data_IF_126982099752
#
_entry.id   IF_126982099752
#
_cell.length_a   1.000
_cell.length_b   1.000
_cell.length_c   1.000
_cell.angle_alpha   90.00
_cell.angle_beta   90.00
_cell.angle_gamma   90.00
#
_symmetry.space_group_name_H-M   'P 1'
#
loop_
_entity.id
_entity.type
_entity.pdbx_description
1 polymer ?
#
# COMPACT_ATOMS: atom_id res chain seq x y z
N UNK A 1 30.85 -21.13 -11.14
CA UNK A 1 29.49 -20.48 -11.24
C UNK A 1 29.46 -20.79 -9.97
N UNK A 2 28.79 -18.99 -9.47
CA UNK A 2 28.84 -19.26 -7.53
C UNK A 2 27.74 -19.52 -7.16
N UNK A 3 27.32 -20.28 -5.48
CA UNK A 3 26.35 -20.61 -5.12
C UNK A 3 25.36 -19.70 -4.53
N UNK A 4 25.99 -18.15 -5.05
CA UNK A 4 25.38 -16.92 -4.08
C UNK A 4 24.52 -16.80 -5.09
N UNK A 5 24.37 -16.70 -6.45
CA UNK A 5 23.84 -16.50 -7.21
C UNK A 5 22.07 -17.44 -7.21
N UNK A 6 22.14 -18.84 -7.10
CA UNK A 6 21.08 -19.76 -6.62
C UNK A 6 20.06 -19.00 -5.35
N UNK A 7 20.49 -18.47 -4.77
CA UNK A 7 20.29 -18.41 -3.32
C UNK A 7 19.23 -17.03 -3.21
N UNK A 8 20.10 -15.65 -4.35
CA UNK A 8 19.40 -14.42 -4.57
C UNK A 8 18.13 -15.08 -5.57
N UNK A 9 17.91 -15.58 -6.70
CA UNK A 9 17.09 -16.16 -7.61
C UNK A 9 16.13 -16.85 -6.59
N UNK A 10 16.30 -17.50 -5.46
CA UNK A 10 15.45 -18.47 -5.11
C UNK A 10 14.34 -17.21 -4.03
N UNK A 11 15.27 -16.44 -3.55
CA UNK A 11 14.68 -15.28 -2.61
C UNK A 11 13.71 -14.34 -3.75
N UNK A 12 14.26 -14.02 -4.70
CA UNK A 12 13.48 -13.68 -5.49
C UNK A 12 12.27 -13.61 -5.55
N UNK A 13 12.28 -15.65 -6.25
CA UNK A 13 11.01 -16.35 -6.41
C UNK A 13 10.22 -16.33 -5.49
N UNK A 14 10.27 -16.34 -4.20
CA UNK A 14 9.90 -16.26 -2.43
C UNK A 14 9.00 -14.72 -2.37
N UNK A 15 9.30 -14.16 -2.85
CA UNK A 15 9.09 -12.45 -3.01
C UNK A 15 7.58 -12.44 -4.46
N UNK A 16 7.92 -13.10 -5.06
CA UNK A 16 7.22 -13.00 -6.56
C UNK A 16 6.35 -13.69 -5.83
N UNK A 17 6.10 -15.15 -5.21
CA UNK A 17 4.86 -15.69 -4.88
C UNK A 17 4.46 -15.63 -3.78
N UNK A 18 5.10 -14.52 -2.65
CA UNK A 18 4.37 -13.77 -2.02
C UNK A 18 3.20 -12.41 -2.42
N UNK A 19 4.02 -11.64 -3.10
CA UNK A 19 3.20 -10.72 -3.69
C UNK A 19 2.06 -10.74 -4.87
N UNK A 20 2.28 -11.88 -5.37
CA UNK A 20 1.13 -12.85 -5.97
C UNK A 20 -0.25 -12.62 -5.94
N UNK A 21 -0.77 -13.29 -4.68
CA UNK A 21 -1.58 -12.77 -4.21
C UNK A 21 -2.22 -11.67 -4.08
N UNK A 22 -1.70 -10.40 -3.23
CA UNK A 22 -1.67 -8.91 -3.06
C UNK A 22 -2.42 -8.13 -4.38
N UNK A 23 -1.47 -8.51 -5.39
CA UNK A 23 -1.79 -8.08 -6.85
C UNK A 23 -3.21 -8.25 -7.71
N UNK A 24 -3.10 -9.99 -7.33
CA UNK A 24 -4.42 -10.33 -7.41
C UNK A 24 -6.16 -9.86 -6.49
N UNK A 25 -5.66 -9.32 -5.67
CA UNK A 25 -6.34 -8.64 -5.09
C UNK A 25 -6.88 -7.59 -5.26
N UNK A 26 -5.84 -6.69 -6.36
CA UNK A 26 -6.20 -5.22 -6.73
C UNK A 26 -7.03 -5.33 -8.02
N UNK A 27 -7.25 -6.37 -8.80
CA UNK A 27 -8.04 -6.53 -10.51
C UNK A 27 -9.36 -5.95 -9.78
N UNK A 28 -10.07 -6.75 -8.80
CA UNK A 28 -11.45 -6.39 -8.23
C UNK A 28 -11.74 -4.75 -8.08
N UNK A 29 -10.47 -4.20 -7.06
CA UNK A 29 -10.68 -3.25 -5.91
C UNK A 29 -10.92 -1.90 -7.47
N UNK A 30 -9.59 -2.40 -8.52
CA UNK A 30 -9.61 -1.29 -9.47
C UNK A 30 -10.56 -1.27 -10.48
N UNK A 31 -11.59 -2.67 -10.53
CA UNK A 31 -12.59 -2.49 -11.59
C UNK A 31 -13.71 -1.42 -11.25
N UNK A 32 -14.08 -2.07 -9.41
CA UNK A 32 -14.88 -1.26 -8.58
C UNK A 32 -14.37 0.12 -8.84
N UNK A 33 -13.69 1.06 -8.31
CA UNK A 33 -13.09 1.99 -8.74
C UNK A 33 -13.24 2.69 -10.14
N UNK A 34 -13.12 1.93 -10.76
CA UNK A 34 -13.26 2.63 -12.63
C UNK A 34 -14.78 2.27 -12.39
N UNK A 35 -15.88 1.60 -12.57
CA UNK A 35 -17.18 1.77 -12.60
C UNK A 35 -17.62 2.57 -11.75
N UNK A 36 -17.18 3.00 -10.17
CA UNK A 36 -17.64 4.16 -9.31
C UNK A 36 -17.71 5.55 -9.92
N UNK A 37 -15.83 6.09 -10.62
CA UNK A 37 -16.12 7.03 -11.01
C UNK A 37 -16.66 7.52 -12.49
N UNK A 38 -17.01 6.03 -13.26
CA UNK A 38 -17.63 6.55 -14.33
C UNK A 38 -19.44 6.52 -13.73
N UNK A 39 -19.65 6.06 -12.75
CA UNK A 39 -21.14 6.66 -12.27
C UNK A 39 -21.40 8.29 -11.63
N UNK A 40 -19.99 8.44 -11.09
CA UNK A 40 -20.13 9.66 -10.23
C UNK A 40 -19.86 10.77 -11.26
N UNK A 41 -19.68 10.47 -12.91
CA UNK A 41 -19.36 11.71 -14.23
C UNK A 41 -17.95 11.84 -14.17
N UNK A 42 -17.29 11.59 -13.82
CA UNK A 42 -16.03 11.72 -13.48
C UNK A 42 -15.23 10.95 -15.19
N UNK A 43 -14.86 11.87 -15.93
CA UNK A 43 -14.07 11.70 -16.91
C UNK A 43 -12.72 10.41 -16.79
N UNK A 44 -13.30 9.62 -18.00
CA UNK A 44 -12.38 7.96 -17.81
C UNK A 44 -10.78 8.89 -17.78
N UNK A 45 -10.76 10.18 -18.67
CA UNK A 45 -8.98 10.05 -18.50
C UNK A 45 -8.62 10.81 -17.23
N UNK A 46 -9.61 11.37 -16.25
CA UNK A 46 -9.63 11.79 -15.13
C UNK A 46 -9.31 10.95 -14.27
N UNK A 47 -10.35 9.71 -14.41
CA UNK A 47 -9.66 8.37 -13.43
C UNK A 47 -9.06 7.56 -13.49
N UNK A 48 -8.35 8.02 -14.74
CA UNK A 48 -6.85 7.28 -15.03
C UNK A 48 -5.37 7.68 -14.67
N UNK A 49 -5.94 9.27 -14.61
CA UNK A 49 -4.54 9.85 -14.14
C UNK A 49 -4.76 9.64 -12.60
N UNK A 50 -5.85 9.71 -12.04
CA UNK A 50 -6.12 9.61 -10.60
C UNK A 50 -5.37 7.85 -10.17
N UNK A 51 -5.67 6.69 -11.10
CA UNK A 51 -4.68 5.54 -10.71
C UNK A 51 -3.24 5.93 -11.11
N UNK A 52 -2.90 6.73 -11.71
CA UNK A 52 -1.35 6.58 -12.15
C UNK A 52 -1.14 7.46 -10.52
N UNK A 53 -1.29 8.96 -10.76
CA UNK A 53 -1.09 9.88 -9.57
C UNK A 53 -1.14 9.05 -7.88
N UNK A 54 -2.31 8.52 -7.91
CA UNK A 54 -2.59 8.75 -6.35
C UNK A 54 -2.16 6.80 -5.70
N UNK A 55 -1.54 6.57 -5.31
CA UNK A 55 -0.88 5.24 -4.64
C UNK A 55 -2.45 4.72 -4.07
N UNK A 56 -3.31 5.83 -3.01
CA UNK A 56 -3.92 5.62 -2.16
C UNK A 56 -5.22 4.65 -2.34
N UNK A 57 -5.33 3.83 -2.54
CA UNK A 57 -6.66 3.18 -3.08
C UNK A 57 -7.55 3.89 -2.71
N UNK A 58 -7.98 3.63 -1.31
CA UNK A 58 -9.12 3.95 -0.11
C UNK A 58 -9.41 6.06 -0.07
N UNK A 59 -8.20 6.39 -0.44
CA UNK A 59 -8.51 8.13 -0.90
C UNK A 59 -9.33 8.19 -2.57
N UNK A 60 -8.75 7.37 -3.51
CA UNK A 60 -9.52 7.48 -4.40
C UNK A 60 -11.06 7.22 -4.11
N UNK A 61 -11.43 6.24 -3.78
CA UNK A 61 -13.22 5.98 -3.57
C UNK A 61 -13.85 7.08 -2.74
N UNK A 62 -13.06 7.70 -1.78
CA UNK A 62 -13.88 8.68 -0.80
C UNK A 62 -13.30 10.46 -1.79
N UNK A 63 -12.55 10.36 -2.56
CA UNK A 63 -12.27 11.70 -3.14
C UNK A 63 -13.62 11.19 -4.69
N UNK A 64 -13.99 10.10 -5.08
CA UNK A 64 -14.97 10.14 -5.99
C UNK A 64 -16.04 10.36 -5.70
N UNK A 65 -16.28 9.57 -4.43
CA UNK A 65 -17.85 9.88 -3.60
C UNK A 65 -17.98 11.22 -3.13
N UNK A 66 -16.65 12.39 -2.88
CA UNK A 66 -17.03 13.54 -2.44
C UNK A 66 -17.17 14.27 -3.56
N UNK A 67 -16.94 14.42 -4.81
CA UNK A 67 -16.90 14.80 -6.16
C UNK A 67 -17.93 14.56 -6.16
N UNK A 68 -18.81 12.92 -6.15
CA UNK A 68 -19.98 12.98 -6.71
C UNK A 68 -21.40 13.47 -6.06
N UNK A 69 -21.12 14.07 -4.33
CA UNK A 69 -22.03 14.90 -3.83
C UNK A 69 -21.48 16.50 -4.19
N UNK A 70 -21.03 16.68 -4.97
CA UNK A 70 -20.89 18.07 -4.69
C UNK A 70 -20.04 19.06 -4.18
N UNK A 71 -18.72 18.33 -2.80
CA UNK A 71 -18.20 18.86 -1.93
C UNK A 71 -16.67 19.57 -2.57
N UNK A 72 -16.92 20.73 -2.04
CA UNK A 72 -15.71 21.44 -2.08
C UNK A 72 -14.23 20.94 -2.44
N UNK A 73 -13.24 21.26 -3.28
CA UNK A 73 -12.10 20.61 -3.10
C UNK A 73 -11.25 20.58 -1.45
N UNK A 74 -11.23 21.68 -1.21
CA UNK A 74 -10.92 21.71 0.46
C UNK A 74 -11.64 20.53 1.11
N UNK A 75 -12.42 20.46 1.44
CA UNK A 75 -12.99 19.50 2.26
C UNK A 75 -12.51 17.90 1.70
N UNK A 76 -12.48 17.72 0.47
CA UNK A 76 -11.42 16.30 -0.42
C UNK A 76 -10.20 16.59 -0.08
N UNK A 77 -9.33 17.27 -0.13
CA UNK A 77 -7.90 17.42 0.40
C UNK A 77 -7.61 16.99 1.99
N UNK A 78 -8.77 18.08 2.75
CA UNK A 78 -8.64 17.14 3.96
C UNK A 78 -8.84 15.91 4.33
N UNK A 79 -9.89 15.66 3.63
CA UNK A 79 -10.62 13.78 4.04
C UNK A 79 -9.62 13.27 4.16
N UNK A 80 -9.34 13.25 2.75
CA UNK A 80 -8.30 12.53 2.16
C UNK A 80 -6.73 12.30 2.78
N UNK A 81 -6.55 13.74 3.21
CA UNK A 81 -5.45 13.96 4.00
C UNK A 81 -5.73 13.15 5.63
N UNK A 82 -6.55 13.43 6.12
CA UNK A 82 -6.80 12.83 7.66
C UNK A 82 -7.28 11.24 7.54
N UNK A 83 -7.60 10.92 6.30
CA UNK A 83 -7.53 9.10 6.02
C UNK A 83 -5.85 8.54 5.93
N UNK A 84 -5.12 9.58 5.16
CA UNK A 84 -3.87 8.92 4.74
C UNK A 84 -2.80 8.87 6.11
N UNK A 85 -3.81 9.41 6.94
CA UNK A 85 -2.46 9.96 8.19
C UNK A 85 -2.19 7.99 8.46
N UNK A 86 -3.07 7.21 8.62
CA UNK A 86 -2.85 5.85 8.89
C UNK A 86 -1.61 5.45 8.52
N UNK A 87 -1.04 5.77 7.09
CA UNK A 87 0.48 5.58 6.53
C UNK A 87 1.56 5.89 7.63
N UNK A 88 1.01 7.03 8.67
CA UNK A 88 2.79 7.35 9.73
C UNK A 88 1.92 7.03 10.62
N UNK A 89 0.76 6.03 11.47
CA UNK A 89 0.90 5.62 12.18
C UNK A 89 0.88 4.13 12.38
N UNK A 90 0.68 3.75 10.75
CA UNK A 90 1.53 2.65 10.81
C UNK A 90 3.17 2.40 10.77
N UNK A 91 3.93 3.43 10.10
CA UNK A 91 5.00 3.50 10.36
C UNK A 91 6.02 3.85 11.62
N UNK A 92 4.73 4.74 12.78
CA UNK A 92 5.03 4.94 14.03
C UNK A 92 5.12 3.34 14.74
N UNK A 93 4.03 2.49 14.31
CA UNK A 93 3.93 1.30 14.93
C UNK A 93 5.24 0.01 14.58
N UNK A 94 5.62 0.23 13.39
CA UNK A 94 6.72 -0.53 12.77
C UNK A 94 7.86 0.00 13.38
N UNK A 95 8.04 1.21 14.08
CA UNK A 95 9.70 1.97 14.48
C UNK A 95 9.96 0.99 15.40
N UNK A 96 10.03 0.24 16.39
CA UNK A 96 10.28 -0.51 17.19
C UNK A 96 11.31 -1.69 16.83
N UNK A 97 10.52 -2.23 15.90
CA UNK A 97 10.91 -3.21 14.94
C UNK A 97 12.28 -2.91 13.93
N UNK A 98 11.94 -2.07 13.49
CA UNK A 98 13.00 -1.14 12.95
C UNK A 98 14.59 -0.64 13.27
N UNK A 99 14.91 -0.83 14.15
CA UNK A 99 15.49 0.00 15.00
C UNK A 99 17.03 -0.57 14.31
N UNK A 100 17.33 -1.42 13.65
CA UNK A 100 18.46 -1.73 13.35
C UNK A 100 18.74 -1.40 12.45
N UNK A 101 17.95 -0.93 11.58
CA UNK A 101 18.10 -0.43 9.87
C UNK A 101 19.09 0.47 9.29
N UNK A 102 19.72 0.63 8.05
CA UNK A 102 19.67 2.10 8.02
C UNK A 102 19.05 3.24 7.22
N UNK A 103 19.50 4.41 7.40
CA UNK A 103 18.53 5.13 7.21
C UNK A 103 17.72 5.14 5.48
N UNK A 104 18.65 4.53 4.77
CA UNK A 104 18.72 4.32 3.26
C UNK A 104 17.18 3.58 3.09
N UNK A 105 17.43 2.14 3.69
CA UNK A 105 16.53 1.49 3.46
C UNK A 105 15.27 1.62 4.23
N UNK A 106 14.96 2.26 5.51
CA UNK A 106 14.27 3.16 5.97
C UNK A 106 13.25 3.74 5.51
N UNK A 107 13.88 4.98 4.43
CA UNK A 107 13.13 5.41 3.45
C UNK A 107 12.83 4.76 2.63
N UNK A 108 12.99 3.91 2.38
CA UNK A 108 12.51 2.83 0.63
C UNK A 108 11.37 2.32 1.51
N UNK A 109 11.72 1.31 2.81
CA UNK A 109 10.63 1.06 2.99
C UNK A 109 9.51 1.87 3.64
N UNK A 110 9.71 3.11 4.20
CA UNK A 110 8.59 3.90 4.35
C UNK A 110 7.59 4.63 2.95
N UNK A 111 8.38 4.90 2.06
CA UNK A 111 8.07 5.17 0.56
C UNK A 111 6.64 3.49 0.30
N UNK A 112 7.61 2.38 0.45
CA UNK A 112 6.49 1.10 0.25
C UNK A 112 5.29 0.72 0.96
N UNK A 113 5.38 1.33 2.03
CA UNK A 113 4.75 1.31 2.97
C UNK A 113 2.58 0.99 3.00
N UNK A 114 2.81 0.17 2.48
CA UNK A 114 0.94 -0.25 1.95
C UNK A 114 0.34 -1.12 3.10
N UNK A 115 -0.81 -0.85 2.38
CA UNK A 115 -1.64 -2.26 4.11
C UNK A 115 -1.22 -3.33 3.93
N UNK A 116 -0.85 -3.83 2.65
CA UNK A 116 -0.28 -5.34 2.18
C UNK A 116 1.08 -5.47 2.72
N UNK A 117 1.92 -4.05 2.64
CA UNK A 117 3.35 -4.58 3.40
C UNK A 117 3.54 -4.38 4.94
N UNK A 118 2.28 -3.72 5.73
CA UNK A 118 1.90 -3.59 6.92
C UNK A 118 1.83 -4.78 7.70
N UNK A 119 0.49 -5.33 6.43
CA UNK A 119 0.25 -6.62 7.07
C UNK A 119 0.77 -7.80 6.77
N UNK A 120 1.94 -8.11 5.72
CA UNK A 120 2.69 -8.94 5.55
C UNK A 120 4.35 -8.87 7.24
N UNK A 121 4.33 -7.67 7.21
CA UNK A 121 5.33 -7.06 8.50
C UNK A 121 5.20 -7.68 9.62
N UNK A 122 3.52 -6.91 9.98
CA UNK A 122 3.22 -7.23 11.19
C UNK A 122 3.04 -8.55 11.96
N UNK A 123 2.55 -9.71 10.25
CA UNK A 123 2.23 -11.15 10.56
C UNK A 123 3.71 -11.78 10.90
N UNK A 124 4.99 -11.10 10.08
CA UNK A 124 6.04 -11.55 10.29
C UNK A 124 6.66 -11.42 11.58
N UNK A 125 6.63 -10.14 12.07
CA UNK A 125 7.31 -9.83 13.42
C UNK A 125 6.34 -10.21 14.90
N UNK A 126 5.01 -10.82 14.46
CA UNK A 126 4.02 -11.83 15.46
C UNK A 126 4.68 -13.42 15.51
N UNK A 127 5.14 -13.89 14.67
CA UNK A 127 6.18 -14.98 14.54
C UNK A 127 7.24 -15.04 15.08
N UNK A 128 7.95 -13.94 15.10
CA UNK A 128 9.44 -14.09 16.03
C UNK A 128 9.45 -13.91 17.39
N UNK A 129 8.42 -13.06 17.76
CA UNK A 129 8.18 -13.31 19.34
C UNK A 129 7.18 -14.42 19.34
N UNK A 130 6.96 -15.66 18.70
CA UNK A 130 6.48 -16.86 19.38
C UNK A 130 7.32 -17.69 18.69
N UNK A 131 8.41 -17.58 18.68
CA UNK A 131 9.60 -19.10 18.42
C UNK A 131 10.13 -18.40 19.76
N UNK A 132 10.39 -19.50 20.67
CA UNK A 132 11.41 -19.39 21.64
C UNK A 132 12.73 -19.80 21.02
N UNK A 133 14.21 -18.85 21.14
CA UNK A 133 15.02 -20.04 20.22
C UNK A 133 15.70 -20.46 21.91
N UNK A 134 15.56 -21.75 21.28
CA UNK A 134 15.94 -22.82 22.30
C UNK A 134 17.06 -23.63 20.89
#
# INVERSE_FOLDING_TARGET
MNETDKSTTTACLNGVRRALPIVLGYVPIGFAYGVLAGKSGISAANTLIMSLIVFAGSAQFIAVGLFASGTGPAAVILTTFVVNLRHLLMAASLTPYLSGWKKKHLVFFAYELTDETFALHSSAAKTLNSCPLE
#
